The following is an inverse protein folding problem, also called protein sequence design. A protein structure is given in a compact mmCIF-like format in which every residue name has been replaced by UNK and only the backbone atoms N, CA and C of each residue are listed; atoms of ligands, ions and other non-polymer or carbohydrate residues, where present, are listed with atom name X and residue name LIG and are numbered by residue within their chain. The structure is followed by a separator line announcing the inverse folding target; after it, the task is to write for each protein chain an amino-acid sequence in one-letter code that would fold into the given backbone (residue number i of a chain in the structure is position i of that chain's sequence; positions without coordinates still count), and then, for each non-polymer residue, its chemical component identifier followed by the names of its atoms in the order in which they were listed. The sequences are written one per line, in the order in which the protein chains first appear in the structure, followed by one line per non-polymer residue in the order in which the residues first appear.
data_IF_970835104907
#
_entry.id   IF_970835104907
#
_cell.length_a   1.000
_cell.length_b   1.000
_cell.length_c   1.000
_cell.angle_alpha   90.00
_cell.angle_beta   90.00
_cell.angle_gamma   90.00
#
_symmetry.space_group_name_H-M   'P 1'
#
loop_
_entity.id
_entity.type
_entity.pdbx_description
1 polymer ?
#
# COMPACT_ATOMS: atom_id res chain seq x y z
N UNK A 1 -10.58 4.47 -2.86
CA UNK A 1 -9.82 5.09 -1.89
C UNK A 1 -8.65 5.64 -2.44
N UNK A 2 -7.94 6.94 -2.68
CA UNK A 2 -6.55 7.71 -3.30
C UNK A 2 -5.22 7.36 -2.22
N UNK A 3 -4.32 7.51 -2.63
CA UNK A 3 -3.01 7.06 -2.11
C UNK A 3 -2.10 8.36 -2.16
N UNK A 4 -1.51 8.35 -1.21
CA UNK A 4 -0.07 9.13 -1.74
C UNK A 4 0.97 8.78 -0.53
N UNK A 5 2.16 8.51 -1.54
CA UNK A 5 3.28 8.21 -0.60
C UNK A 5 4.30 9.57 -0.80
N UNK A 6 4.27 9.89 0.66
CA UNK A 6 4.90 11.50 1.11
C UNK A 6 6.25 10.71 1.56
N UNK A 7 7.64 11.46 1.63
CA UNK A 7 9.02 11.42 1.95
C UNK A 7 8.56 12.08 3.48
N UNK A 8 9.52 11.61 4.36
CA UNK A 8 9.77 12.70 5.56
C UNK A 8 9.85 13.92 5.80
N UNK A 9 10.12 14.91 4.23
CA UNK A 9 10.56 15.73 3.78
C UNK A 9 9.19 16.41 3.59
N UNK A 10 8.02 16.17 3.48
CA UNK A 10 6.97 16.53 3.29
C UNK A 10 6.88 16.02 1.62
N UNK A 11 7.75 15.48 0.98
CA UNK A 11 7.69 15.00 -0.59
C UNK A 11 6.48 13.93 -1.34
N UNK A 12 5.58 14.55 -1.98
CA UNK A 12 4.88 13.48 -2.35
C UNK A 12 5.66 12.38 -3.40
N UNK A 13 6.27 11.26 -3.14
CA UNK A 13 6.73 10.49 -4.16
C UNK A 13 6.13 10.06 -5.39
N UNK A 14 4.70 9.34 -4.69
CA UNK A 14 3.99 9.12 -5.78
C UNK A 14 2.54 8.60 -5.34
N UNK A 15 2.01 8.94 -6.18
CA UNK A 15 0.18 8.76 -6.27
C UNK A 15 -0.28 7.38 -6.31
N UNK A 16 -1.25 6.87 -5.81
CA UNK A 16 -2.08 6.25 -5.94
C UNK A 16 -3.51 5.85 -5.70
N UNK A 17 -3.82 4.18 -5.70
CA UNK A 17 -5.07 4.21 -5.03
C UNK A 17 -4.66 2.55 -4.36
N UNK A 18 -5.72 2.49 -3.17
CA UNK A 18 -4.90 1.11 -2.63
C UNK A 18 -6.00 0.10 -3.35
N UNK A 19 -6.24 -0.93 -3.51
CA UNK A 19 -6.92 -2.09 -3.89
C UNK A 19 -6.88 -3.34 -3.50
N UNK A 20 -7.90 -3.97 -3.02
CA UNK A 20 -8.06 -5.79 -2.75
C UNK A 20 -7.70 -6.50 -3.89
N UNK A 21 -6.95 -7.29 -3.94
CA UNK A 21 -7.23 -8.04 -5.11
C UNK A 21 -7.67 -9.43 -4.02
N UNK A 22 -7.96 -10.30 -5.33
CA UNK A 22 -8.61 -11.72 -4.88
C UNK A 22 -7.43 -12.33 -5.16
N UNK A 23 -6.56 -13.29 -4.43
CA UNK A 23 -5.39 -14.38 -5.07
C UNK A 23 -6.17 -15.74 -5.16
N UNK A 24 -5.39 -16.78 -5.99
CA UNK A 24 -5.60 -17.40 -6.55
C UNK A 24 -6.44 -18.84 -5.67
N UNK A 25 -5.86 -19.05 -4.47
CA UNK A 25 -6.24 -19.63 -2.93
C UNK A 25 -7.66 -18.97 -2.76
N UNK A 26 -7.96 -17.96 -3.09
CA UNK A 26 -9.25 -17.04 -2.70
C UNK A 26 -8.82 -15.81 -1.34
N UNK A 27 -8.12 -16.02 -0.86
CA UNK A 27 -7.81 -14.74 0.02
C UNK A 27 -7.80 -13.31 -0.35
N UNK A 28 -7.79 -12.41 0.11
CA UNK A 28 -7.70 -11.14 -0.34
C UNK A 28 -6.28 -10.69 0.05
N UNK A 29 -5.76 -10.02 -1.00
CA UNK A 29 -4.65 -8.97 -0.77
C UNK A 29 -4.75 -7.66 -0.61
N UNK A 30 -4.29 -6.45 0.36
CA UNK A 30 -3.88 -5.48 0.09
C UNK A 30 -2.96 -5.23 -1.00
N UNK A 31 -3.01 -4.62 -1.89
CA UNK A 31 -2.33 -3.86 -2.83
C UNK A 31 -2.28 -2.46 -2.97
N UNK A 32 -1.06 -1.75 -3.13
CA UNK A 32 -1.08 -0.15 -3.86
C UNK A 32 -0.63 -0.06 -5.36
N UNK A 33 -1.53 0.35 -6.14
CA UNK A 33 -1.11 0.45 -7.59
C UNK A 33 -0.80 1.90 -7.75
N UNK A 34 0.17 2.17 -8.24
CA UNK A 34 0.52 3.57 -8.38
C UNK A 34 0.17 4.49 -9.87
N UNK A 35 -0.62 5.50 -9.84
CA UNK A 35 -0.36 5.95 -11.39
C UNK A 35 0.39 6.00 -12.23
N UNK A 36 1.46 5.78 -11.77
CA UNK A 36 2.25 4.99 -12.86
C UNK A 36 2.19 3.42 -13.29
N UNK A 37 1.12 2.64 -12.60
CA UNK A 37 0.91 1.82 -13.48
C UNK A 37 1.75 0.29 -12.88
N UNK A 38 2.51 0.84 -11.75
CA UNK A 38 3.55 -0.01 -10.99
C UNK A 38 2.51 -0.23 -9.73
N UNK A 39 2.30 -1.96 -9.29
CA UNK A 39 2.01 -2.77 -8.47
C UNK A 39 2.85 -3.06 -7.35
N UNK A 40 2.77 -2.56 -6.28
CA UNK A 40 3.26 -2.79 -5.08
C UNK A 40 2.12 -3.85 -4.44
N UNK A 41 2.84 -5.14 -4.01
CA UNK A 41 2.02 -6.05 -3.28
C UNK A 41 2.34 -6.32 -1.83
N UNK A 42 1.01 -6.06 -0.57
CA UNK A 42 1.22 -5.59 0.45
C UNK A 42 0.50 -7.14 1.01
N UNK A 43 0.23 -7.41 2.20
CA UNK A 43 0.12 -8.22 2.98
C UNK A 43 -1.33 -8.67 2.48
N UNK A 44 -1.47 -10.31 3.00
CA UNK A 44 -2.92 -11.20 3.12
C UNK A 44 -3.64 -10.74 4.00
N UNK A 45 -4.86 -9.88 3.77
CA UNK A 45 -6.37 -9.46 4.37
C UNK A 45 -6.34 -10.59 5.60
N UNK A 46 -6.41 -10.50 7.31
CA UNK A 46 -6.73 -11.57 8.35
C UNK A 46 -8.37 -11.87 7.66
N UNK A 47 -8.81 -13.17 8.15
CA UNK A 47 -9.86 -13.44 8.15
C UNK A 47 -11.20 -13.12 8.49
N UNK A 48 -11.01 -12.13 9.76
CA UNK A 48 -11.87 -11.39 10.14
C UNK A 48 -12.36 -9.99 9.61
N UNK A 49 -11.19 -9.81 8.52
CA UNK A 49 -11.06 -8.58 7.71
C UNK A 49 -10.23 -7.77 8.54
N UNK A 50 -9.34 -7.54 9.07
CA UNK A 50 -7.93 -7.15 9.86
C UNK A 50 -7.35 -6.57 8.41
N UNK A 51 -7.05 -5.47 8.34
CA UNK A 51 -6.06 -4.89 7.63
C UNK A 51 -4.66 -4.57 8.17
N UNK A 52 -4.21 -4.63 9.27
CA UNK A 52 -3.34 -4.27 10.30
C UNK A 52 -1.99 -5.08 9.60
N UNK A 53 -1.49 -6.23 9.55
CA UNK A 53 -0.83 -7.35 9.26
C UNK A 53 -0.35 -6.69 7.72
N UNK A 54 -1.36 -6.94 7.05
CA UNK A 54 -1.60 -6.46 5.60
C UNK A 54 -1.04 -5.03 5.01
N UNK A 55 -1.07 -3.86 6.08
CA UNK A 55 -0.86 -2.63 5.84
C UNK A 55 0.56 -2.51 6.00
N UNK A 56 0.99 -3.21 6.96
CA UNK A 56 2.64 -3.19 7.67
C UNK A 56 3.23 -3.76 6.54
N UNK A 57 2.65 -5.17 5.80
CA UNK A 57 3.50 -5.61 4.77
C UNK A 57 3.81 -4.58 3.93
N UNK A 58 2.72 -3.75 3.30
CA UNK A 58 2.62 -2.91 2.27
C UNK A 58 3.34 -2.28 2.33
N UNK A 59 3.74 -1.25 3.54
CA UNK A 59 4.83 -0.64 4.78
C UNK A 59 6.36 -0.56 4.09
N UNK A 60 6.03 -2.37 4.38
CA UNK A 60 7.23 -2.88 4.25
C UNK A 60 7.79 -2.75 2.80
N UNK A 61 6.73 -3.11 2.06
CA UNK A 61 7.12 -2.95 0.54
C UNK A 61 7.05 -1.74 -0.28
N UNK A 62 6.54 -0.54 0.77
CA UNK A 62 6.40 0.56 -0.06
C UNK A 62 8.30 0.97 0.30
N UNK A 63 8.46 0.88 1.42
CA UNK A 63 10.00 1.19 1.97
C UNK A 63 11.17 0.33 1.17
N UNK A 64 10.84 -1.01 0.85
CA UNK A 64 11.83 -1.45 -0.25
C UNK A 64 12.16 -1.15 -1.59
N UNK A 65 10.78 -0.38 -2.40
CA UNK A 65 10.30 0.18 -3.31
C UNK A 65 11.40 1.27 -3.32
N UNK A 66 11.25 2.25 -2.24
CA UNK A 66 12.22 3.80 -2.33
C UNK A 66 13.18 3.83 -1.44
N UNK A 67 13.90 2.62 -0.76
CA UNK A 67 14.77 2.62 -0.34
C UNK A 67 14.77 3.73 0.71
N UNK A 68 13.85 4.49 1.35
CA UNK A 68 13.68 5.81 2.32
C UNK A 68 12.99 5.35 3.40
N UNK A 69 13.37 5.73 4.71
CA UNK A 69 13.09 5.62 5.85
C UNK A 69 12.29 6.78 5.80
N UNK A 70 11.13 6.42 7.12
CA UNK A 70 10.18 8.06 7.18
C UNK A 70 8.82 8.27 6.10
N UNK A 71 8.50 6.81 5.16
CA UNK A 71 7.49 7.11 4.71
C UNK A 71 6.39 7.39 5.66
N UNK A 72 5.34 7.83 4.85
CA UNK A 72 4.17 8.11 5.09
C UNK A 72 3.24 7.99 4.00
N UNK A 73 2.39 6.69 4.37
CA UNK A 73 1.24 6.68 3.49
C UNK A 73 0.11 7.07 3.58
N UNK A 74 -0.31 7.84 3.03
CA UNK A 74 -1.73 8.96 3.36
C UNK A 74 -2.98 8.14 2.20
N UNK A 75 -3.97 8.12 3.25
CA UNK A 75 -5.20 7.40 2.52
C UNK A 75 -6.17 8.51 2.20
N UNK A 76 -6.82 9.06 1.31
CA UNK A 76 -7.89 9.66 0.98
C UNK A 76 -9.04 8.98 0.78
N UNK A 77 -10.08 9.00 1.70
CA UNK A 77 -11.43 8.40 1.03
C UNK A 77 -12.33 9.62 0.82
N UNK A 78 -12.56 9.74 -0.71
CA UNK A 78 -13.84 10.45 -1.25
C UNK A 78 -15.09 9.95 -1.92
#
# INVERSE_FOLDING_TARGET
MQCAIVSRAGQVLARGKLILDREENGEMRLNLKTNGGKIIRGGIVDADGDLKNASEELFQQCYATWQMTGLTLSVTIR
#
